data_IF_753052285744
#
_entry.id   IF_753052285744
#
_cell.length_a   1.000
_cell.length_b   1.000
_cell.length_c   1.000
_cell.angle_alpha   90.00
_cell.angle_beta   90.00
_cell.angle_gamma   90.00
#
_symmetry.space_group_name_H-M   'P 1'
#
loop_
_entity.id
_entity.type
_entity.pdbx_description
1 polymer ?
#
# COMPACT_ATOMS: atom_id res chain seq x y z
N UNK A 1 42.13 3.74 -9.38
CA UNK A 1 42.29 2.98 -8.14
C UNK A 1 41.04 1.89 -7.80
N UNK A 2 40.16 2.65 -7.57
CA UNK A 2 38.85 2.32 -6.62
C UNK A 2 37.53 1.18 -7.61
N UNK A 3 38.05 2.39 -9.03
CA UNK A 3 37.08 1.18 -10.09
C UNK A 3 37.51 0.00 -10.16
N UNK A 4 38.66 -0.57 -9.94
CA UNK A 4 38.85 -1.66 -10.06
C UNK A 4 38.09 -2.71 -8.58
N UNK A 5 37.93 -2.27 -7.60
CA UNK A 5 37.63 -2.69 -6.78
C UNK A 5 36.12 -2.68 -6.28
N UNK A 6 35.19 -1.82 -7.26
CA UNK A 6 34.00 -1.71 -7.13
C UNK A 6 33.59 -3.19 -8.00
N UNK A 7 33.91 -3.73 -8.56
CA UNK A 7 33.85 -5.34 -9.41
C UNK A 7 33.69 -6.28 -8.07
N UNK A 8 34.20 -6.18 -7.35
CA UNK A 8 34.66 -7.11 -5.97
C UNK A 8 33.68 -6.78 -4.51
N UNK A 9 33.10 -5.43 -4.35
CA UNK A 9 32.72 -4.89 -3.31
C UNK A 9 31.57 -3.76 -3.53
N UNK A 10 30.08 -4.74 -2.98
CA UNK A 10 28.84 -4.29 -3.02
C UNK A 10 28.54 -2.79 -2.93
N UNK A 11 29.24 -2.38 -1.82
CA UNK A 11 29.41 -1.14 -0.99
C UNK A 11 29.70 0.08 -1.87
N UNK A 12 31.13 -0.80 -2.13
CA UNK A 12 31.49 0.02 -3.04
C UNK A 12 31.62 0.97 -4.22
N UNK A 13 30.27 -0.61 -4.87
CA UNK A 13 29.52 0.01 -6.13
C UNK A 13 28.62 0.47 -5.94
N UNK A 14 27.85 0.58 -4.57
CA UNK A 14 26.56 1.42 -4.30
C UNK A 14 26.91 2.68 -3.93
N UNK A 15 28.20 3.03 -3.39
CA UNK A 15 28.44 4.26 -2.99
C UNK A 15 29.66 5.40 -4.38
N UNK A 16 29.63 4.51 -5.41
CA UNK A 16 30.17 4.99 -6.93
C UNK A 16 29.02 5.57 -7.40
N UNK A 17 27.92 4.89 -7.13
CA UNK A 17 26.31 5.21 -8.33
C UNK A 17 25.90 6.27 -7.10
N UNK A 18 26.14 6.51 -5.83
CA UNK A 18 25.63 7.69 -4.80
C UNK A 18 26.77 8.50 -5.06
N UNK A 19 27.82 8.72 -5.62
CA UNK A 19 29.15 9.49 -5.33
C UNK A 19 28.56 10.86 -6.54
N UNK A 20 28.11 10.69 -7.96
CA UNK A 20 27.21 11.69 -8.76
C UNK A 20 26.01 12.11 -8.21
N UNK A 21 25.02 11.65 -7.09
CA UNK A 21 24.15 12.10 -6.25
C UNK A 21 24.51 12.74 -5.40
N UNK A 22 25.45 12.38 -4.77
CA UNK A 22 26.22 13.73 -3.79
C UNK A 22 26.51 15.23 -4.14
N UNK A 23 27.24 14.65 -5.28
CA UNK A 23 27.82 15.83 -6.33
C UNK A 23 26.77 16.73 -7.13
N UNK A 24 25.82 16.26 -7.04
CA UNK A 24 24.86 16.90 -7.82
C UNK A 24 23.19 17.73 -6.59
N UNK A 25 23.37 16.44 -4.95
CA UNK A 25 23.14 17.26 -3.95
C UNK A 25 23.06 18.24 -3.14
N UNK A 26 24.86 18.36 -3.52
CA UNK A 26 25.97 19.72 -3.06
C UNK A 26 25.44 21.04 -4.16
N UNK A 27 25.28 20.57 -5.23
CA UNK A 27 25.16 21.48 -6.61
C UNK A 27 23.89 22.22 -6.52
N UNK A 28 23.19 21.49 -5.91
CA UNK A 28 21.36 22.18 -6.05
C UNK A 28 20.92 22.99 -4.76
N UNK A 29 21.69 22.58 -3.71
CA UNK A 29 21.95 23.49 -2.27
C UNK A 29 23.41 24.56 -2.72
N UNK A 30 23.37 25.26 -3.87
CA UNK A 30 24.12 25.98 -3.82
C UNK A 30 23.25 27.36 -4.77
N UNK A 31 22.98 28.31 -4.36
CA UNK A 31 22.04 29.52 -4.99
C UNK A 31 22.54 29.50 -6.97
N UNK A 32 22.26 29.36 -7.59
CA UNK A 32 22.95 29.97 -8.70
C UNK A 32 23.54 29.21 -9.47
N UNK A 33 23.77 27.85 -9.65
CA UNK A 33 24.12 26.63 -10.22
C UNK A 33 23.16 25.56 -10.68
N UNK A 34 22.66 25.60 -11.54
CA UNK A 34 22.10 24.50 -12.55
C UNK A 34 23.01 23.56 -12.95
N UNK A 35 23.52 22.22 -12.32
CA UNK A 35 24.35 21.39 -12.99
C UNK A 35 23.68 21.31 -14.32
N UNK A 36 24.77 21.33 -15.67
CA UNK A 36 24.10 20.99 -16.79
C UNK A 36 23.26 19.98 -17.21
N UNK A 37 22.54 19.40 -16.69
CA UNK A 37 21.90 18.20 -17.16
C UNK A 37 20.27 18.93 -17.82
N UNK A 38 20.31 18.56 -18.77
CA UNK A 38 19.02 18.16 -19.73
C UNK A 38 17.89 17.18 -19.13
N UNK A 39 16.55 17.21 -19.16
CA UNK A 39 15.90 16.02 -19.64
C UNK A 39 16.17 15.18 -19.93
N UNK A 40 16.74 15.45 -21.61
CA UNK A 40 17.27 14.47 -22.55
C UNK A 40 18.91 13.28 -21.15
N UNK A 41 19.31 14.02 -20.58
CA UNK A 41 20.53 13.88 -20.28
C UNK A 41 20.30 12.83 -18.53
N UNK A 42 19.15 13.44 -18.43
CA UNK A 42 18.95 12.94 -16.93
C UNK A 42 17.73 11.63 -17.15
N UNK A 43 17.14 11.10 -18.59
CA UNK A 43 16.84 10.18 -19.03
C UNK A 43 17.78 9.10 -19.42
N UNK A 44 18.68 9.54 -20.71
CA UNK A 44 20.03 8.83 -20.70
C UNK A 44 20.63 8.50 -19.60
N UNK A 45 20.61 9.08 -18.31
CA UNK A 45 21.27 8.30 -16.90
C UNK A 45 20.90 7.53 -16.81
N UNK A 46 19.37 7.43 -16.97
CA UNK A 46 18.85 6.34 -15.77
C UNK A 46 18.87 5.30 -16.29
N UNK A 47 19.16 5.05 -17.91
CA UNK A 47 19.31 3.57 -18.54
C UNK A 47 20.91 3.56 -18.57
N UNK A 48 21.82 4.23 -18.23
CA UNK A 48 23.06 3.87 -17.55
C UNK A 48 23.21 2.90 -16.63
N UNK A 49 23.03 2.12 -16.50
CA UNK A 49 23.94 1.35 -15.37
C UNK A 49 22.75 -0.18 -14.83
N UNK A 50 22.35 -0.87 -16.39
CA UNK A 50 22.34 -2.16 -16.23
C UNK A 50 23.13 -2.91 -14.99
N UNK A 51 23.12 -2.81 -13.87
CA UNK A 51 24.11 -3.84 -12.90
C UNK A 51 23.64 -5.08 -12.69
N UNK A 52 23.74 -6.00 -12.81
CA UNK A 52 23.39 -7.69 -12.65
C UNK A 52 22.63 -7.33 -10.97
N UNK A 53 22.52 -6.12 -10.21
CA UNK A 53 21.94 -6.72 -9.16
C UNK A 53 20.50 -5.88 -9.23
N UNK A 54 19.42 -7.13 -8.24
CA UNK A 54 18.35 -7.11 -8.47
C UNK A 54 17.85 -5.61 -7.99
N UNK A 55 16.78 -5.19 -8.69
CA UNK A 55 16.16 -3.86 -8.52
C UNK A 55 16.75 -2.78 -8.78
N UNK A 56 18.40 -2.38 -9.37
CA UNK A 56 19.23 -1.60 -9.72
C UNK A 56 18.59 -0.51 -10.54
N UNK A 57 17.40 -1.11 -11.44
CA UNK A 57 16.60 -0.22 -12.61
C UNK A 57 15.91 0.52 -11.43
N UNK A 58 14.89 -0.25 -10.59
CA UNK A 58 13.95 0.80 -9.96
C UNK A 58 14.75 1.97 -9.51
N UNK A 59 16.03 1.94 -8.23
CA UNK A 59 16.46 2.65 -7.35
C UNK A 59 17.36 3.66 -8.44
N UNK A 60 17.91 3.26 -9.48
CA UNK A 60 18.16 4.50 -10.61
C UNK A 60 17.29 5.07 -10.82
N UNK A 61 15.64 4.88 -11.54
CA UNK A 61 14.44 5.11 -11.86
C UNK A 61 14.42 6.03 -11.06
N UNK A 62 14.23 6.05 -9.81
CA UNK A 62 13.75 6.57 -9.23
C UNK A 62 14.63 7.94 -8.10
N UNK A 63 15.90 7.76 -8.44
CA UNK A 63 16.90 8.94 -8.90
C UNK A 63 16.63 10.04 -9.67
N UNK A 64 16.61 9.41 -10.59
CA UNK A 64 16.05 9.98 -11.65
C UNK A 64 14.66 10.84 -12.05
N UNK A 65 13.94 10.04 -11.55
CA UNK A 65 12.98 11.09 -11.43
C UNK A 65 12.99 12.06 -10.24
N UNK A 66 13.34 12.18 -9.21
CA UNK A 66 14.26 12.98 -8.33
C UNK A 66 14.45 14.08 -9.47
N UNK A 67 15.74 13.40 -10.10
CA UNK A 67 16.21 14.75 -11.17
C UNK A 67 15.83 15.40 -11.66
N UNK A 68 14.60 14.88 -12.35
CA UNK A 68 13.32 15.67 -13.50
C UNK A 68 12.87 16.96 -12.40
N UNK A 69 12.47 16.50 -11.35
CA UNK A 69 11.45 17.61 -10.80
C UNK A 69 12.40 18.67 -10.72
N UNK A 70 13.91 18.64 -10.69
CA UNK A 70 15.07 20.12 -10.53
C UNK A 70 14.79 20.34 -11.99
N UNK A 71 15.17 19.89 -13.15
CA UNK A 71 15.15 20.40 -14.61
C UNK A 71 14.27 20.20 -15.52
N UNK A 72 13.31 19.52 -15.08
CA UNK A 72 12.31 19.58 -16.26
C UNK A 72 11.41 20.64 -16.46
N UNK A 73 11.81 21.24 -17.85
CA UNK A 73 11.19 22.87 -18.05
C UNK A 73 9.53 22.26 -18.67
N UNK A 74 8.46 23.38 -18.75
CA UNK A 74 6.72 23.13 -19.07
C UNK A 74 7.25 22.90 -20.82
N UNK A 75 8.32 23.26 -21.45
CA UNK A 75 8.54 22.53 -22.93
C UNK A 75 8.81 21.37 -23.24
N UNK A 76 9.50 20.72 -21.87
CA UNK A 76 10.19 18.94 -21.78
C UNK A 76 8.99 18.25 -21.92
N UNK A 77 7.22 18.43 -21.50
CA UNK A 77 6.38 17.87 -21.22
C UNK A 77 5.84 17.16 -22.30
N UNK A 78 6.45 17.13 -23.95
CA UNK A 78 6.03 16.08 -24.91
C UNK A 78 7.11 14.97 -24.83
N UNK A 79 8.32 15.24 -24.29
CA UNK A 79 9.65 14.60 -24.22
C UNK A 79 9.47 13.44 -23.29
N UNK A 80 8.57 13.75 -21.80
CA UNK A 80 8.54 13.00 -21.16
C UNK A 80 7.35 12.02 -21.04
N UNK A 81 6.26 12.45 -21.87
CA UNK A 81 4.94 12.16 -22.17
C UNK A 81 5.94 10.49 -23.36
N UNK A 82 6.03 11.16 -23.88
CA UNK A 82 7.16 10.01 -25.27
C UNK A 82 7.83 8.76 -24.69
N UNK A 83 8.65 9.59 -23.38
CA UNK A 83 9.63 8.57 -22.66
C UNK A 83 8.33 7.52 -21.71
N UNK A 84 7.57 8.23 -21.05
CA UNK A 84 6.90 7.19 -20.44
C UNK A 84 5.81 6.27 -21.22
N UNK A 85 5.70 6.97 -22.87
CA UNK A 85 4.26 5.78 -22.97
C UNK A 85 5.39 4.62 -24.05
N UNK A 86 7.03 4.31 -24.28
CA UNK A 86 7.64 3.35 -25.16
C UNK A 86 9.04 3.53 -25.02
N UNK A 87 10.01 4.57 -23.95
CA UNK A 87 11.43 5.23 -23.99
C UNK A 87 12.08 3.73 -23.48
N UNK A 88 12.86 3.35 -23.45
CA UNK A 88 13.80 2.77 -22.66
C UNK A 88 13.44 2.31 -21.03
N UNK A 89 13.83 0.83 -20.60
CA UNK A 89 12.86 0.57 -19.13
C UNK A 89 13.82 1.60 -17.90
N UNK A 90 14.54 2.20 -18.16
CA UNK A 90 14.81 3.04 -16.59
C UNK A 90 14.33 4.49 -16.86
N UNK A 91 14.69 4.97 -18.23
CA UNK A 91 14.34 6.24 -19.05
C UNK A 91 12.43 6.92 -18.72
N UNK A 92 12.14 5.35 -19.57
CA UNK A 92 10.34 5.28 -18.81
C UNK A 92 9.61 5.23 -17.12
N UNK A 93 10.55 3.75 -16.76
CA UNK A 93 10.11 4.08 -15.04
C UNK A 93 10.81 5.79 -14.72
N UNK A 94 11.60 6.48 -14.85
CA UNK A 94 11.74 7.30 -14.49
C UNK A 94 10.66 8.93 -14.81
N UNK A 95 10.68 8.58 -16.28
CA UNK A 95 9.21 9.52 -16.34
C UNK A 95 8.14 8.98 -15.98
N UNK A 96 7.44 8.04 -16.07
CA UNK A 96 6.40 7.84 -14.89
C UNK A 96 6.66 8.52 -14.13
N UNK A 97 7.08 7.54 -12.87
CA UNK A 97 7.14 7.86 -11.46
C UNK A 97 6.98 10.01 -11.49
N UNK A 98 7.79 10.62 -12.14
CA UNK A 98 7.57 11.85 -12.54
C UNK A 98 6.43 12.20 -13.05
N UNK A 99 5.83 12.03 -13.99
CA UNK A 99 4.20 12.37 -14.31
C UNK A 99 3.53 11.63 -13.31
N UNK A 100 3.40 10.54 -12.43
CA UNK A 100 2.66 10.36 -10.87
C UNK A 100 3.08 11.23 -9.34
N UNK A 101 4.22 11.78 -9.67
CA UNK A 101 4.02 12.60 -8.91
C UNK A 101 3.73 14.64 -9.39
N UNK A 102 4.03 14.70 -10.34
CA UNK A 102 3.17 15.74 -11.07
C UNK A 102 1.79 16.21 -10.94
N UNK A 103 1.34 14.71 -10.84
CA UNK A 103 -0.20 14.27 -11.55
C UNK A 103 -0.25 14.84 -12.98
N UNK A 104 0.39 14.48 -14.09
CA UNK A 104 -0.16 14.76 -14.94
C UNK A 104 -1.41 13.91 -15.65
N UNK A 105 -1.99 14.65 -16.15
CA UNK A 105 -3.60 13.50 -16.49
C UNK A 105 -3.14 12.49 -17.19
N UNK A 106 -2.08 12.41 -18.48
CA UNK A 106 -2.24 10.92 -18.62
C UNK A 106 -1.44 10.38 -18.39
N UNK A 107 -0.90 10.22 -16.75
CA UNK A 107 -0.09 9.35 -16.62
C UNK A 107 -0.88 8.32 -16.13
N UNK A 108 -1.88 7.92 -15.82
CA UNK A 108 -2.77 7.03 -16.20
C UNK A 108 -2.80 5.66 -17.21
N UNK A 109 -2.97 6.60 -18.33
CA UNK A 109 -2.94 5.81 -19.67
C UNK A 109 -1.42 5.45 -19.66
N UNK A 110 -0.55 6.01 -19.32
CA UNK A 110 0.92 5.41 -19.55
C UNK A 110 1.35 4.19 -18.95
N UNK A 111 0.43 4.58 -17.31
CA UNK A 111 0.37 3.21 -16.62
C UNK A 111 -0.09 1.83 -16.79
N UNK A 112 -1.19 2.39 -17.49
CA UNK A 112 -2.19 1.31 -18.02
C UNK A 112 -1.02 0.48 -19.25
N UNK A 113 -0.60 1.16 -20.59
CA UNK A 113 0.24 0.51 -21.20
C UNK A 113 1.31 -0.03 -20.58
N UNK A 114 2.42 0.46 -19.82
CA UNK A 114 3.36 0.06 -18.76
C UNK A 114 2.67 -1.51 -18.10
N UNK A 115 1.62 -1.63 -17.57
CA UNK A 115 1.39 -2.73 -16.73
C UNK A 115 0.78 -3.81 -17.96
N UNK A 116 0.44 -3.40 -18.97
CA UNK A 116 0.60 -4.38 -20.22
C UNK A 116 1.98 -4.83 -20.96
N UNK A 117 3.16 -4.50 -20.17
CA UNK A 117 4.46 -4.61 -21.00
C UNK A 117 4.44 -6.40 -20.59
N UNK A 118 6.11 -6.67 -21.84
CA UNK A 118 6.98 -7.56 -21.82
C UNK A 118 8.07 -7.44 -20.86
N UNK A 119 8.14 -6.24 -20.31
CA UNK A 119 9.79 -6.15 -19.11
C UNK A 119 9.04 -6.62 -18.19
N UNK A 120 9.08 -7.28 -17.01
CA UNK A 120 8.40 -7.49 -15.57
C UNK A 120 8.43 -6.25 -14.96
N UNK A 121 9.80 -5.56 -14.85
CA UNK A 121 10.80 -4.67 -14.57
C UNK A 121 9.61 -3.25 -14.40
N UNK A 122 9.39 -2.88 -15.70
CA UNK A 122 8.28 -2.19 -16.51
C UNK A 122 6.86 -2.37 -15.61
N UNK A 123 6.87 -3.30 -15.58
CA UNK A 123 5.33 -3.75 -14.78
C UNK A 123 5.76 -3.42 -13.44
N UNK A 124 5.96 -3.73 -13.02
CA UNK A 124 6.66 -4.15 -11.14
C UNK A 124 6.32 -2.41 -11.06
N UNK A 125 6.89 -1.54 -11.61
CA UNK A 125 6.80 -0.49 -11.45
C UNK A 125 5.78 0.38 -11.67
N UNK A 126 5.06 -0.18 -12.70
CA UNK A 126 3.69 0.65 -13.20
C UNK A 126 2.81 0.30 -11.83
N UNK A 127 2.56 -0.97 -11.24
CA UNK A 127 1.82 -1.31 -10.71
C UNK A 127 2.26 -0.67 -9.07
N UNK A 128 3.73 -0.58 -8.71
CA UNK A 128 3.97 0.37 -7.32
C UNK A 128 3.52 1.34 -7.70
N UNK A 129 3.36 2.08 -8.79
CA UNK A 129 3.41 3.62 -8.89
C UNK A 129 1.67 3.78 -8.92
N UNK A 130 0.71 3.06 -9.39
CA UNK A 130 -0.69 2.93 -9.53
C UNK A 130 -0.78 3.30 -7.56
N UNK A 131 -0.27 2.06 -6.96
CA UNK A 131 -0.92 2.76 -5.34
C UNK A 131 -0.40 3.99 -4.83
N UNK A 132 0.62 4.71 -5.54
CA UNK A 132 0.83 6.24 -5.00
C UNK A 132 0.06 7.15 -5.95
N UNK A 133 -1.04 6.92 -6.46
CA UNK A 133 -1.98 7.85 -7.38
C UNK A 133 -2.86 8.80 -6.25
N UNK A 134 -3.07 9.44 -6.20
CA UNK A 134 -4.08 10.18 -5.18
C UNK A 134 -5.14 10.86 -6.21
N UNK A 135 -6.53 11.28 -5.92
CA UNK A 135 -7.55 12.12 -6.56
C UNK A 135 -8.23 11.56 -7.34
N UNK A 136 -9.63 12.57 -7.01
CA UNK A 136 -10.89 11.58 -7.93
C UNK A 136 -10.62 10.90 -9.26
N UNK A 137 -9.95 11.96 -10.55
CA UNK A 137 -9.18 11.33 -11.50
C UNK A 137 -8.71 9.66 -11.39
N UNK A 138 -7.76 9.94 -10.38
CA UNK A 138 -6.92 8.38 -10.12
C UNK A 138 -7.73 6.93 -9.63
N UNK A 139 -9.11 7.84 -8.76
CA UNK A 139 -10.09 7.08 -8.16
C UNK A 139 -10.91 6.37 -9.59
N UNK A 140 -11.43 7.44 -10.60
CA UNK A 140 -11.98 7.28 -11.81
C UNK A 140 -10.90 5.94 -13.18
N UNK A 141 -10.33 6.39 -12.75
CA UNK A 141 -9.13 5.25 -13.40
C UNK A 141 -9.10 3.64 -12.66
N UNK A 142 -9.02 3.98 -11.37
CA UNK A 142 -8.98 2.16 -10.86
C UNK A 142 -10.47 1.84 -10.61
N UNK A 143 -11.61 2.40 -10.55
CA UNK A 143 -12.71 2.21 -10.69
C UNK A 143 -12.67 1.21 -12.69
N UNK A 144 -12.50 1.80 -13.41
CA UNK A 144 -12.60 1.20 -15.00
C UNK A 144 -11.57 -0.11 -14.75
N UNK A 145 -9.99 0.36 -14.43
CA UNK A 145 -9.56 -1.13 -14.19
C UNK A 145 -10.08 -2.39 -13.66
N UNK A 146 -10.66 -2.15 -12.23
CA UNK A 146 -11.56 -3.21 -11.58
C UNK A 146 -12.49 -3.61 -11.60
N UNK A 147 -12.97 -2.71 -12.76
CA UNK A 147 -14.47 -2.87 -13.41
C UNK A 147 -14.54 -4.54 -13.99
N UNK A 148 -15.02 -5.59 -13.76
CA UNK A 148 -15.18 -6.95 -14.69
C UNK A 148 -15.83 -6.81 -15.65
N UNK A 149 -16.06 -5.82 -16.40
CA UNK A 149 -16.83 -5.46 -17.45
C UNK A 149 -15.70 -4.95 -18.56
N UNK A 150 -14.54 -4.13 -18.25
CA UNK A 150 -13.79 -4.04 -19.11
C UNK A 150 -12.72 -4.98 -19.16
N UNK A 151 -13.19 -6.22 -18.71
CA UNK A 151 -12.12 -7.53 -18.68
C UNK A 151 -10.54 -7.05 -17.96
N UNK A 152 -10.11 -5.98 -17.71
CA UNK A 152 -8.66 -6.09 -16.87
C UNK A 152 -9.32 -6.41 -15.28
N UNK A 153 -10.54 -6.66 -14.86
CA UNK A 153 -10.48 -6.67 -13.15
C UNK A 153 -9.35 -8.53 -12.48
N UNK A 154 -9.15 -9.54 -13.81
CA UNK A 154 -8.37 -10.52 -13.23
C UNK A 154 -6.65 -10.19 -13.52
N UNK A 155 -6.68 -9.10 -14.60
CA UNK A 155 -4.84 -8.63 -14.47
C UNK A 155 -4.21 -8.13 -12.97
N UNK A 156 -2.96 -7.96 -13.54
CA UNK A 156 -2.30 -7.53 -12.17
C UNK A 156 -2.91 -5.89 -12.33
N UNK A 157 -2.70 -5.38 -12.96
CA UNK A 157 -3.37 -3.33 -12.78
C UNK A 157 -4.63 -3.73 -12.30
N UNK A 158 -5.67 -4.48 -12.73
CA UNK A 158 -7.13 -5.01 -11.75
C UNK A 158 -6.95 -4.87 -10.34
N UNK A 159 -6.42 -6.14 -10.29
CA UNK A 159 -5.89 -6.24 -8.57
C UNK A 159 -4.74 -5.27 -7.98
N UNK A 160 -3.92 -4.34 -8.89
CA UNK A 160 -3.81 -3.10 -8.33
C UNK A 160 -4.66 -1.95 -7.48
N UNK A 161 -5.60 -2.00 -8.58
CA UNK A 161 -6.74 -0.83 -9.20
C UNK A 161 -7.44 -1.33 -8.04
N UNK A 162 -7.99 -2.40 -7.56
CA UNK A 162 -8.62 -2.51 -6.10
C UNK A 162 -7.96 -2.71 -4.78
N UNK A 163 -6.83 -2.69 -4.95
CA UNK A 163 -5.85 -2.24 -3.75
C UNK A 163 -5.88 -0.71 -3.44
N UNK A 164 -5.51 0.08 -4.58
CA UNK A 164 -5.95 1.49 -4.38
C UNK A 164 -7.53 1.86 -3.69
N UNK A 165 -8.48 1.47 -4.18
CA UNK A 165 -10.29 1.47 -3.92
C UNK A 165 -10.27 1.43 -2.58
N UNK A 166 -9.46 -0.37 -1.88
CA UNK A 166 -9.19 -0.28 -0.47
C UNK A 166 -8.74 0.58 0.20
N UNK A 167 -7.80 1.32 0.06
CA UNK A 167 -7.36 2.47 0.52
C UNK A 167 -7.63 3.60 0.63
N UNK A 168 -8.12 3.67 -0.58
CA UNK A 168 -8.71 5.29 -0.91
C UNK A 168 -9.72 5.81 -1.73
N UNK A 169 -10.33 4.78 -1.85
CA UNK A 169 -11.65 4.69 -2.69
C UNK A 169 -12.56 5.27 -1.74
N UNK A 170 -14.66 5.60 -1.77
CA UNK A 170 -15.17 6.01 -1.36
C UNK A 170 -16.17 4.91 -1.26
N UNK A 171 -17.13 5.15 -0.33
CA UNK A 171 -18.40 3.95 -0.21
C UNK A 171 -19.09 3.18 -1.49
N UNK A 172 -19.12 4.12 -2.43
CA UNK A 172 -19.73 3.20 -4.10
C UNK A 172 -18.85 2.49 -4.07
N UNK A 173 -17.17 2.26 -3.89
CA UNK A 173 -16.56 1.30 -4.41
C UNK A 173 -16.54 -0.08 -3.72
N UNK A 174 -16.79 -0.19 -2.45
CA UNK A 174 -17.75 -0.81 -1.68
C UNK A 174 -17.49 -2.70 -2.27
N UNK A 175 -18.36 -2.56 -3.39
CA UNK A 175 -19.10 -3.80 -4.20
C UNK A 175 -17.67 -4.52 -4.99
N UNK A 176 -17.04 -3.56 -5.30
CA UNK A 176 -15.52 -3.83 -5.95
C UNK A 176 -14.40 -4.51 -4.87
N UNK A 177 -13.84 -4.17 -3.98
CA UNK A 177 -13.20 -4.91 -2.97
C UNK A 177 -13.85 -5.23 -2.31
N UNK A 178 -15.17 -6.06 -2.03
CA UNK A 178 -15.45 -7.23 -1.72
C UNK A 178 -15.93 -8.22 -2.46
N UNK A 179 -15.77 -8.14 -4.09
CA UNK A 179 -15.48 -9.02 -5.12
C UNK A 179 -13.95 -9.65 -4.93
N UNK A 180 -13.06 -8.65 -4.72
CA UNK A 180 -11.72 -9.14 -4.70
C UNK A 180 -11.22 -9.36 -3.64
N UNK A 181 -12.30 -8.99 -2.25
CA UNK A 181 -11.83 -10.05 -1.04
C UNK A 181 -12.42 -11.77 -1.39
N UNK A 182 -13.47 -11.70 -1.92
CA UNK A 182 -14.42 -13.13 -2.52
C UNK A 182 -13.19 -13.98 -3.44
N UNK A 183 -12.47 -13.48 -4.19
CA UNK A 183 -11.45 -14.00 -5.69
C UNK A 183 -10.19 -14.25 -4.92
N UNK A 184 -9.62 -13.41 -3.76
CA UNK A 184 -8.94 -13.35 -3.29
C UNK A 184 -8.96 -15.32 -2.41
N UNK A 185 -9.87 -14.94 -1.66
CA UNK A 185 -9.94 -15.68 -0.60
C UNK A 185 -10.21 -17.58 -1.40
N UNK A 186 -10.92 -17.30 -2.30
CA UNK A 186 -11.00 -18.46 -3.58
C UNK A 186 -10.29 -18.84 -3.89
N UNK A 187 -8.92 -17.84 -4.35
CA UNK A 187 -7.68 -18.35 -5.13
C UNK A 187 -6.17 -18.70 -3.72
N UNK A 188 -6.31 -18.73 -2.87
CA UNK A 188 -5.16 -17.99 -2.28
C UNK A 188 -5.47 -18.44 -0.56
N UNK A 189 -6.90 -18.82 -0.34
CA UNK A 189 -7.28 -18.62 1.36
C UNK A 189 -7.19 -17.47 1.97
N UNK A 190 -6.95 -17.77 2.94
CA UNK A 190 -6.51 -17.10 4.27
C UNK A 190 -5.40 -17.03 4.28
N UNK A 191 -4.17 -16.31 3.41
CA UNK A 191 -2.97 -15.78 3.39
C UNK A 191 -2.71 -14.77 2.51
N UNK A 192 -1.04 -14.49 2.33
CA UNK A 192 -0.75 -13.49 1.67
C UNK A 192 -0.53 -11.66 2.16
N UNK A 193 0.14 -11.39 2.06
CA UNK A 193 0.23 -9.44 2.62
C UNK A 193 -0.78 -9.05 2.01
N UNK A 194 -0.89 -9.12 1.02
CA UNK A 194 -2.42 -7.90 0.26
C UNK A 194 -3.64 -8.39 0.79
N UNK A 195 -3.97 -9.59 1.80
CA UNK A 195 -5.68 -9.76 2.02
C UNK A 195 -5.83 -8.84 3.37
N UNK A 196 -4.63 -8.08 3.97
CA UNK A 196 -4.83 -7.55 4.88
C UNK A 196 -5.52 -5.86 4.72
N UNK A 197 -5.03 -5.34 3.27
CA UNK A 197 -5.14 -4.12 2.62
C UNK A 197 -6.36 -4.25 2.31
N UNK A 198 -7.13 -5.47 2.04
CA UNK A 198 -8.46 -5.69 1.23
C UNK A 198 -9.40 -5.54 2.96
N UNK A 199 -8.90 -6.58 3.72
CA UNK A 199 -9.69 -6.56 5.05
C UNK A 199 -9.89 -5.55 5.58
N UNK A 200 -8.59 -4.06 5.58
CA UNK A 200 -8.64 -2.71 6.29
C UNK A 200 -9.53 -1.96 5.02
N UNK A 201 -9.56 -2.28 3.36
CA UNK A 201 -10.45 -1.43 3.19
C UNK A 201 -11.98 -1.72 3.26
N UNK A 202 -12.55 -2.95 3.64
CA UNK A 202 -13.77 -3.38 3.57
C UNK A 202 -14.32 -2.69 4.74
N UNK A 203 -13.42 -2.64 5.98
CA UNK A 203 -13.46 -1.99 7.16
C UNK A 203 -13.88 -0.45 7.33
N UNK A 204 -13.00 -0.11 6.41
CA UNK A 204 -12.81 1.52 5.98
C UNK A 204 -14.11 2.01 5.30
N UNK A 205 -14.24 1.45 4.29
CA UNK A 205 -15.65 1.52 3.43
C UNK A 205 -17.03 1.13 3.60
N UNK A 206 -16.79 0.56 4.93
CA UNK A 206 -18.16 0.27 6.00
C UNK A 206 -19.26 -1.02 4.74
N UNK A 207 -18.02 -1.60 4.16
CA UNK A 207 -18.87 -2.68 2.92
C UNK A 207 -19.42 -4.53 3.87
N UNK A 208 -20.86 -4.06 4.57
CA UNK A 208 -21.38 -4.64 5.25
C UNK A 208 -22.11 -5.68 4.59
N UNK A 209 -21.52 -5.81 3.44
CA UNK A 209 -22.22 -6.99 2.21
C UNK A 209 -20.65 -8.43 2.75
N UNK A 210 -19.40 -7.82 2.82
CA UNK A 210 -18.21 -8.69 3.62
C UNK A 210 -18.48 -9.49 4.69
N UNK A 211 -19.32 -9.22 5.81
CA UNK A 211 -19.11 -9.90 7.08
C UNK A 211 -19.52 -11.03 7.00
N UNK A 212 -19.93 -12.25 6.78
CA UNK A 212 -19.65 -13.23 5.93
C UNK A 212 -17.76 -14.03 5.74
N UNK A 213 -17.49 -12.87 4.80
CA UNK A 213 -15.92 -13.27 4.66
C UNK A 213 -15.33 -12.68 5.51
N UNK A 214 -15.58 -11.59 6.19
CA UNK A 214 -14.52 -11.55 7.37
C UNK A 214 -14.46 -12.03 8.42
N UNK A 215 -15.50 -13.24 8.73
CA UNK A 215 -16.09 -13.73 9.68
C UNK A 215 -15.04 -15.01 9.41
N UNK A 216 -14.55 -15.69 8.25
CA UNK A 216 -14.12 -16.09 8.09
C UNK A 216 -12.75 -16.23 7.75
N UNK A 217 -11.94 -14.92 7.63
CA UNK A 217 -11.05 -14.84 7.44
C UNK A 217 -10.69 -14.72 9.02
N UNK A 218 -11.36 -13.83 9.88
CA UNK A 218 -11.11 -14.12 11.29
C UNK A 218 -11.06 -15.44 12.04
N UNK A 219 -11.83 -16.32 12.02
CA UNK A 219 -11.56 -17.40 12.55
C UNK A 219 -10.44 -18.46 11.53
N UNK A 220 -10.26 -18.22 10.46
CA UNK A 220 -8.96 -19.22 10.32
C UNK A 220 -8.03 -18.36 9.66
N UNK A 221 -7.42 -16.83 10.50
CA UNK A 221 -6.29 -16.06 10.36
C UNK A 221 -5.37 -17.25 11.05
N UNK A 222 -3.89 -17.26 10.36
CA UNK A 222 -2.96 -18.04 11.06
C UNK A 222 -2.29 -16.84 12.35
N UNK A 223 -2.23 -15.84 11.80
CA UNK A 223 -1.66 -14.93 12.69
C UNK A 223 -2.53 -13.60 13.32
N UNK A 224 -2.24 -13.64 14.57
CA UNK A 224 -3.26 -12.49 15.38
C UNK A 224 -3.22 -10.91 14.65
N UNK A 225 -2.42 -10.36 14.48
CA UNK A 225 -1.78 -8.88 13.02
C UNK A 225 -3.18 -9.83 12.00
N UNK A 226 -3.49 -10.59 11.50
CA UNK A 226 -4.66 -10.60 10.72
C UNK A 226 -5.81 -10.80 11.31
N UNK A 227 -5.91 -11.38 12.11
CA UNK A 227 -6.97 -11.84 13.50
C UNK A 227 -7.94 -10.32 13.72
N UNK A 228 -6.50 -9.65 14.08
CA UNK A 228 -6.77 -8.21 14.69
C UNK A 228 -7.35 -7.10 13.56
N UNK A 229 -6.94 -7.40 12.63
CA UNK A 229 -7.22 -6.51 11.09
C UNK A 229 -8.95 -6.76 11.02
N UNK A 230 -8.94 -8.13 10.92
CA UNK A 230 -10.37 -8.56 10.55
C UNK A 230 -11.62 -8.37 12.05
N UNK A 231 -11.25 -8.33 13.10
CA UNK A 231 -11.78 -7.78 14.09
C UNK A 231 -11.81 -6.27 14.68
N UNK A 232 -11.29 -5.37 13.79
CA UNK A 232 -11.52 -4.35 13.57
C UNK A 232 -12.87 -4.00 12.22
N UNK A 233 -12.79 -4.65 11.50
CA UNK A 233 -13.44 -4.34 10.08
C UNK A 233 -14.24 -4.93 10.61
N UNK A 234 -14.82 -6.21 11.39
CA UNK A 234 -15.81 -6.93 11.86
C UNK A 234 -17.16 -5.71 12.54
N UNK A 235 -15.81 -4.79 13.99
CA UNK A 235 -16.34 -4.29 14.91
C UNK A 235 -17.55 -2.63 14.34
N UNK A 236 -17.24 -2.21 12.98
CA UNK A 236 -17.80 -1.14 12.32
C UNK A 236 -18.85 -1.92 11.09
N UNK A 237 -19.07 -3.28 11.34
CA UNK A 237 -19.68 -3.72 9.72
C UNK A 237 -20.45 -4.67 9.93
N UNK A 238 -20.24 -5.50 11.19
CA UNK A 238 -21.30 -6.39 12.08
C UNK A 238 -21.75 -6.38 12.93
N UNK A 239 -23.33 -6.06 12.90
CA UNK A 239 -23.96 -5.68 14.39
C UNK A 239 -23.95 -6.76 15.20
N UNK A 240 -23.54 -7.57 14.58
CA UNK A 240 -23.48 -8.95 16.15
C UNK A 240 -22.24 -8.75 16.85
N UNK A 241 -21.03 -8.06 16.31
CA UNK A 241 -19.92 -7.84 16.43
C UNK A 241 -19.89 -7.99 17.88
N UNK A 242 -20.00 -7.47 18.68
CA UNK A 242 -20.36 -7.18 20.41
C UNK A 242 -20.92 -9.10 20.78
N UNK A 243 -21.70 -9.54 20.64
CA UNK A 243 -21.81 -10.84 20.89
C UNK A 243 -21.44 -11.89 20.80
N UNK A 244 -20.12 -12.29 19.59
CA UNK A 244 -19.59 -12.92 19.39
C UNK A 244 -18.20 -12.80 19.19
N UNK A 245 -17.28 -11.86 17.90
CA UNK A 245 -16.17 -12.02 17.76
C UNK A 245 -15.80 -11.34 18.97
N UNK A 246 -16.23 -10.06 19.50
CA UNK A 246 -15.85 -9.19 20.74
C UNK A 246 -15.24 -10.08 21.91
N UNK A 247 -16.30 -11.20 21.95
CA UNK A 247 -15.97 -12.65 23.36
C UNK A 247 -14.96 -12.89 23.49
N UNK A 248 -14.39 -13.11 21.92
CA UNK A 248 -13.45 -14.11 21.56
C UNK A 248 -11.78 -13.31 21.30
N UNK A 249 -12.06 -12.18 21.01
CA UNK A 249 -11.32 -11.27 21.34
C UNK A 249 -11.17 -10.96 22.34
N UNK A 250 -10.96 -11.04 23.43
CA UNK A 250 -11.12 -11.13 24.52
C UNK A 250 -9.51 -11.63 25.11
N UNK A 251 -9.50 -12.84 24.41
CA UNK A 251 -8.58 -13.97 24.96
C UNK A 251 -7.28 -14.05 24.05
N UNK A 252 -7.58 -13.12 22.69
CA UNK A 252 -6.51 -12.79 21.92
C UNK A 252 -5.28 -12.57 22.50
N UNK A 253 -3.71 -12.62 22.01
CA UNK A 253 -2.58 -12.29 21.82
C UNK A 253 -2.19 -10.98 22.16
N UNK A 254 -3.07 -10.45 21.19
CA UNK A 254 -2.90 -8.73 20.99
C UNK A 254 -3.34 -8.27 21.67
N UNK A 255 -3.06 -7.04 22.19
CA UNK A 255 -3.34 -6.35 23.55
C UNK A 255 -4.50 -5.28 22.51
N UNK A 256 -3.81 -4.93 21.05
CA UNK A 256 -5.12 -3.90 20.51
C UNK A 256 -6.09 -4.99 20.00
N UNK A 257 -6.35 -5.75 19.95
CA UNK A 257 -7.41 -6.64 20.17
C UNK A 257 -8.40 -6.79 21.13
N UNK A 258 -7.17 -6.60 21.79
CA UNK A 258 -8.40 -7.06 23.43
C UNK A 258 -8.75 -5.73 23.82
N UNK A 259 -8.28 -4.55 23.76
CA UNK A 259 -8.56 -3.27 23.63
C UNK A 259 -10.03 -3.27 22.94
N UNK A 260 -9.73 -3.40 21.82
CA UNK A 260 -10.97 -3.71 20.88
C UNK A 260 -12.88 -4.24 20.90
N UNK A 261 -12.14 -5.60 21.69
CA UNK A 261 -12.82 -6.29 22.47
C UNK A 261 -13.53 -5.44 23.60
N UNK A 262 -12.59 -5.47 24.20
CA UNK A 262 -13.19 -4.27 25.85
C UNK A 262 -14.11 -3.60 25.72
N UNK A 263 -14.08 -2.55 24.05
CA UNK A 263 -14.68 -1.21 23.64
C UNK A 263 -15.91 -2.14 23.40
N UNK A 264 -16.13 -3.25 22.58
CA UNK A 264 -17.72 -3.56 21.66
C UNK A 264 -18.11 -4.53 23.11
N UNK A 265 -17.51 -5.02 23.54
CA UNK A 265 -17.94 -6.95 24.09
C UNK A 265 -19.63 -6.51 24.78
N UNK A 266 -20.60 -7.04 24.62
CA UNK A 266 -21.61 -7.37 25.40
C UNK A 266 -21.19 -7.98 26.53
N UNK A 267 -21.46 -7.43 27.79
CA UNK A 267 -21.47 -8.01 29.05
C UNK A 267 -22.74 -8.53 29.42
N UNK A 268 -23.74 -8.21 29.03
CA UNK A 268 -25.07 -8.80 29.75
C UNK A 268 -25.35 -10.51 29.24
N UNK A 269 -25.57 -11.33 30.37
CA UNK A 269 -25.69 -12.34 30.34
C UNK A 269 -24.83 -13.30 30.52
N UNK A 270 -23.57 -13.40 30.36
CA UNK A 270 -22.12 -13.82 30.36
C UNK A 270 -21.51 -13.31 31.39
N UNK A 271 -21.30 -14.72 32.54
CA UNK A 271 -20.70 -14.25 33.65
C UNK A 271 -18.96 -14.48 33.58
N UNK A 272 -18.77 -15.25 32.52
CA UNK A 272 -17.39 -15.55 31.76
C UNK A 272 -16.49 -14.16 31.09
N UNK A 273 -17.51 -13.26 30.37
CA UNK A 273 -16.98 -12.31 30.16
C UNK A 273 -16.69 -11.26 31.08
N UNK A 274 -17.15 -11.06 32.08
CA UNK A 274 -17.84 -10.35 33.55
C UNK A 274 -15.57 -10.46 33.84
N UNK A 275 -15.44 -12.09 34.46
CA UNK A 275 -14.84 -12.47 35.10
C UNK A 275 -13.71 -11.96 34.50
N UNK A 276 -13.50 -12.47 32.65
CA UNK A 276 -12.42 -12.16 31.78
C UNK A 276 -11.68 -10.89 32.11
N UNK A 277 -12.96 -9.53 31.86
CA UNK A 277 -12.61 -8.58 31.95
C UNK A 277 -11.76 -7.99 33.44
N UNK A 278 -12.65 -8.65 34.42
CA UNK A 278 -11.99 -8.43 35.90
C UNK A 278 -10.70 -8.88 35.74
N UNK A 279 -10.63 -9.81 35.43
CA UNK A 279 -8.63 -10.45 35.23
C UNK A 279 -7.98 -9.55 34.87
N UNK A 280 -8.32 -9.22 33.50
CA UNK A 280 -7.08 -7.99 32.33
C UNK A 280 -7.46 -6.99 33.20
N UNK A 281 -8.46 -6.14 34.03
CA UNK A 281 -8.16 -5.11 34.59
C UNK A 281 -7.22 -5.06 35.93
N UNK A 282 -6.91 -6.47 36.33
CA UNK A 282 -5.98 -6.64 37.83
C UNK A 282 -4.63 -6.97 37.01
N UNK A 283 -4.51 -7.31 35.60
CA UNK A 283 -3.25 -7.96 35.52
C UNK A 283 -1.84 -6.95 35.63
N UNK A 284 -1.49 -6.33 35.90
CA UNK A 284 -0.27 -5.65 35.92
C UNK A 284 0.68 -5.76 34.64
N UNK A 285 0.65 -6.61 33.81
CA UNK A 285 1.47 -6.69 32.75
C UNK A 285 0.77 -6.17 31.41
N UNK A 286 -0.33 -6.14 32.02
CA UNK A 286 -1.67 -5.61 30.57
C UNK A 286 -1.35 -4.14 30.23
N UNK A 287 -1.27 -3.98 29.36
CA UNK A 287 -1.02 -2.44 28.78
C UNK A 287 -2.08 -1.30 28.90
N UNK A 288 -1.72 0.15 28.96
CA UNK A 288 -2.79 1.05 30.00
C UNK A 288 -3.81 1.39 28.92
N UNK A 289 -3.95 1.09 27.77
CA UNK A 289 -4.84 1.24 27.10
C UNK A 289 -6.06 0.11 27.00
N UNK A 290 -5.81 -1.02 27.48
CA UNK A 290 -6.88 -2.19 27.57
C UNK A 290 -7.06 -1.86 28.74
N UNK A 291 -6.11 -1.78 29.82
CA UNK A 291 -7.01 -1.18 31.28
C UNK A 291 -8.03 -0.49 31.19
N UNK A 292 -7.84 1.04 30.30
CA UNK A 292 -8.69 2.07 30.41
C UNK A 292 -10.17 1.83 29.45
N UNK A 293 -9.87 0.61 28.80
CA UNK A 293 -11.12 0.16 28.08
C UNK A 293 -12.11 -0.88 28.80
N UNK A 294 -11.52 -1.75 29.59
CA UNK A 294 -12.04 -2.54 30.62
C UNK A 294 -12.29 -2.25 31.74
N UNK A 295 -11.97 -1.00 32.45
CA UNK A 295 -12.70 -0.26 33.44
C UNK A 295 -13.68 0.47 32.83
N UNK A 296 -13.60 1.41 31.61
CA UNK A 296 -14.72 2.04 31.33
C UNK A 296 -15.85 0.91 30.72
N UNK A 297 -15.86 -0.28 30.40
CA UNK A 297 -16.93 -0.90 30.10
C UNK A 297 -17.29 -1.72 31.15
N UNK A 298 -16.80 -2.02 32.10
CA UNK A 298 -17.35 -2.61 33.90
C UNK A 298 -18.08 -1.71 34.46
N UNK A 299 -17.44 -0.08 34.40
CA UNK A 299 -18.33 1.07 34.99
C UNK A 299 -19.84 1.50 33.97
N UNK A 300 -19.70 1.55 32.53
CA UNK A 300 -20.97 1.65 31.95
C UNK A 300 -21.87 0.65 32.32
N UNK A 301 -21.48 -0.40 33.28
CA UNK A 301 -22.78 -1.26 33.59
C UNK A 301 -23.52 -0.79 34.66
N UNK A 302 -22.44 0.20 35.76
CA UNK A 302 -23.37 0.33 36.84
C UNK A 302 -24.26 1.72 36.72
N UNK A 303 -24.22 2.21 35.29
CA UNK A 303 -25.33 2.90 34.76
C UNK A 303 -26.83 2.56 34.44
#
# INVERSE_FOLDING_TARGET
MWRLWAVHHPRVATASEQSPFDLWQRQLNRPGVTPGWSTTDVLAWADQGEGAEPGALARRAAAAARCLTAVVRPEDAPLLRAAAAGGPAGARCAALRHLVEQRDPAAAEHIEAAAADLDHRIVATALELLGRMRGPEALAHARRWADPATGSADSALGQAAVRLLADAGEPCDAPLVVAALHQWISLNGVTGTALGSLVDGIGRLRAHAAVPALRHVYGEAASSELRGRAAQALAVTDPYFGEGPAVECLWDCEETTRELAATHVTTTGDARVLERLRRLAADPAEEAEVHAAVRGRLTARDR
#
